data_IF_904240678712
#
_entry.id   IF_904240678712
#
_cell.length_a   1.000
_cell.length_b   1.000
_cell.length_c   1.000
_cell.angle_alpha   90.00
_cell.angle_beta   90.00
_cell.angle_gamma   90.00
#
_symmetry.space_group_name_H-M   'P 1'
#
loop_
_entity.id
_entity.type
_entity.pdbx_description
1 polymer ?
#
# COMPACT_ATOMS: atom_id res chain seq x y z
N UNK A 1 -48.59 -11.36 6.60
CA UNK A 1 -47.64 -11.68 7.28
C UNK A 1 -46.40 -11.64 6.06
N UNK A 2 -46.80 -12.32 4.95
CA UNK A 2 -45.64 -11.96 3.52
C UNK A 2 -45.58 -11.06 3.11
N UNK A 3 -46.24 -9.84 3.39
CA UNK A 3 -46.36 -8.29 2.88
C UNK A 3 -45.39 -8.08 3.11
N UNK A 4 -45.44 -7.56 5.08
CA UNK A 4 -44.56 -7.00 5.78
C UNK A 4 -42.93 -8.13 5.42
N UNK A 5 -42.61 -8.76 5.50
CA UNK A 5 -41.59 -9.42 5.23
C UNK A 5 -40.45 -9.06 4.26
N UNK A 6 -41.37 -9.08 2.85
CA UNK A 6 -40.71 -8.28 1.87
C UNK A 6 -40.42 -6.66 1.72
N UNK A 7 -41.50 -5.76 2.60
CA UNK A 7 -40.78 -4.85 2.56
C UNK A 7 -39.56 -4.30 3.76
N UNK A 8 -39.64 -5.19 4.81
CA UNK A 8 -38.18 -5.07 5.89
C UNK A 8 -37.10 -5.75 4.95
N UNK A 9 -37.39 -6.77 3.98
CA UNK A 9 -36.23 -6.90 3.13
C UNK A 9 -35.63 -5.64 2.42
N UNK A 10 -36.37 -5.09 1.30
CA UNK A 10 -36.10 -4.11 1.01
C UNK A 10 -35.93 -3.21 1.42
N UNK A 11 -36.26 -2.84 2.61
CA UNK A 11 -35.76 -1.59 3.27
C UNK A 11 -34.15 -1.93 4.12
N UNK A 12 -33.89 -3.27 4.36
CA UNK A 12 -32.55 -3.48 4.42
C UNK A 12 -31.60 -3.89 3.46
N UNK A 13 -31.73 -3.87 2.20
CA UNK A 13 -31.29 -3.87 0.72
C UNK A 13 -30.13 -2.68 0.79
N UNK A 14 -31.11 -1.27 0.81
CA UNK A 14 -31.03 0.08 0.83
C UNK A 14 -30.52 0.72 1.87
N UNK A 15 -30.06 0.23 2.94
CA UNK A 15 -29.23 0.96 3.63
C UNK A 15 -28.13 -0.15 3.92
N UNK A 16 -28.04 -1.00 3.05
CA UNK A 16 -26.35 -1.30 2.97
C UNK A 16 -25.38 -0.61 2.01
N UNK A 17 -26.16 0.47 0.81
CA UNK A 17 -25.69 0.48 0.05
C UNK A 17 -25.02 2.02 0.10
N UNK A 18 -25.32 2.43 1.53
CA UNK A 18 -24.37 4.11 2.01
C UNK A 18 -23.12 3.57 2.18
N UNK A 19 -22.15 2.22 2.36
CA UNK A 19 -21.04 2.59 2.94
C UNK A 19 -20.08 2.53 2.25
N UNK A 20 -20.00 2.07 1.14
CA UNK A 20 -18.94 2.00 -0.03
C UNK A 20 -18.31 3.09 -0.75
N UNK A 21 -18.49 4.88 -0.30
CA UNK A 21 -18.38 5.60 -0.95
C UNK A 21 -17.42 6.79 -0.21
N UNK A 22 -16.61 6.16 0.79
CA UNK A 22 -15.90 6.55 1.26
C UNK A 22 -14.09 6.11 0.83
N UNK A 23 -13.55 5.63 0.26
CA UNK A 23 -12.20 5.51 -0.55
C UNK A 23 -12.56 6.30 -1.91
N UNK A 24 -11.65 7.31 -1.89
CA UNK A 24 -11.13 7.75 -3.55
C UNK A 24 -12.35 8.50 -4.19
N UNK A 25 -12.82 9.74 -3.76
CA UNK A 25 -13.45 10.65 -5.57
C UNK A 25 -12.01 11.46 -5.71
N UNK A 26 -11.87 10.88 -6.97
CA UNK A 26 -11.51 12.06 -7.73
C UNK A 26 -10.42 12.31 -8.55
N UNK A 27 -9.42 11.11 -8.20
CA UNK A 27 -8.16 11.06 -9.39
C UNK A 27 -8.40 10.19 -10.32
N UNK A 28 -7.88 10.64 -11.78
CA UNK A 28 -7.65 10.36 -12.50
C UNK A 28 -6.60 9.37 -12.56
N UNK A 29 -6.68 7.78 -12.08
CA UNK A 29 -5.66 6.59 -12.31
C UNK A 29 -5.53 6.05 -13.98
N UNK A 30 -4.12 6.34 -14.09
CA UNK A 30 -4.23 5.28 -15.19
C UNK A 30 -3.74 3.96 -14.84
N UNK A 31 -4.44 3.02 -16.13
CA UNK A 31 -3.69 1.99 -16.14
C UNK A 31 -2.22 1.36 -16.50
N UNK A 32 -1.45 0.91 -15.47
CA UNK A 32 -0.09 0.95 -15.93
C UNK A 32 -0.01 -0.29 -16.41
N UNK A 33 1.03 -1.02 -17.43
CA UNK A 33 1.47 -2.46 -17.89
C UNK A 33 2.55 -2.83 -16.57
N UNK A 34 2.25 -3.53 -15.20
CA UNK A 34 3.28 -4.13 -14.83
C UNK A 34 3.34 -5.29 -15.34
N UNK A 35 4.87 -5.67 -15.21
CA UNK A 35 5.23 -6.66 -15.53
C UNK A 35 4.76 -7.94 -14.60
N UNK A 36 4.35 -7.82 -13.37
CA UNK A 36 3.67 -8.57 -12.45
C UNK A 36 2.04 -8.72 -12.58
N UNK A 37 1.48 -8.16 -13.68
CA UNK A 37 0.58 -8.83 -13.66
C UNK A 37 -0.37 -9.67 -14.35
N UNK A 38 -1.65 -9.65 -13.93
CA UNK A 38 -2.33 -10.92 -14.75
C UNK A 38 -1.92 -12.56 -14.30
N UNK A 39 -2.67 -13.72 -14.87
CA UNK A 39 -2.10 -14.98 -14.10
C UNK A 39 -1.06 -15.63 -14.25
N UNK A 40 -0.21 -14.93 -15.38
CA UNK A 40 1.41 -15.24 -15.57
C UNK A 40 2.18 -13.98 -15.44
N UNK A 41 2.00 -13.07 -14.70
CA UNK A 41 3.24 -12.21 -14.52
C UNK A 41 3.77 -12.51 -13.63
N UNK A 42 4.97 -12.31 -13.58
CA UNK A 42 6.10 -11.87 -13.06
C UNK A 42 6.82 -10.90 -11.89
N UNK A 43 7.14 -10.84 -10.66
CA UNK A 43 8.51 -9.86 -10.59
C UNK A 43 9.62 -9.36 -11.11
N UNK A 44 9.70 -8.65 -11.41
CA UNK A 44 11.04 -8.63 -11.91
C UNK A 44 12.20 -8.11 -10.56
N UNK A 45 13.50 -9.09 -10.75
CA UNK A 45 13.90 -9.32 -9.49
C UNK A 45 14.92 -7.76 -9.06
N UNK A 46 15.52 -7.42 -10.40
CA UNK A 46 16.18 -5.85 -10.62
C UNK A 46 15.30 -4.64 -10.26
N UNK A 47 13.88 -5.10 -10.70
CA UNK A 47 13.43 -4.04 -10.39
C UNK A 47 12.63 -3.86 -8.90
N UNK A 48 11.97 -4.95 -8.47
CA UNK A 48 12.20 -5.14 -6.84
C UNK A 48 13.69 -4.79 -6.17
N UNK A 49 14.53 -5.26 -6.37
CA UNK A 49 15.95 -4.80 -5.57
C UNK A 49 16.10 -2.79 -6.03
N UNK A 50 15.79 -2.45 -6.93
CA UNK A 50 15.69 -0.77 -7.16
C UNK A 50 14.52 -0.34 -6.63
N UNK A 51 13.52 -1.00 -6.46
CA UNK A 51 12.07 -0.50 -5.16
C UNK A 51 12.68 -0.19 -3.56
N UNK A 52 13.22 -1.43 -3.53
CA UNK A 52 13.90 -1.36 -2.11
C UNK A 52 14.62 -0.85 -2.20
N UNK A 53 15.85 -0.49 -2.72
CA UNK A 53 16.64 0.69 -2.99
C UNK A 53 15.75 2.25 -2.47
N UNK A 54 14.93 2.77 -3.22
CA UNK A 54 14.04 3.61 -3.10
C UNK A 54 13.32 3.67 -1.72
N UNK A 55 12.84 2.46 -1.74
CA UNK A 55 11.87 2.44 -0.32
C UNK A 55 12.95 2.85 1.16
N UNK A 56 13.96 2.16 1.00
CA UNK A 56 15.00 2.32 1.92
C UNK A 56 15.67 4.16 2.45
N UNK A 57 16.27 4.47 1.30
CA UNK A 57 16.83 5.88 0.89
C UNK A 57 15.83 6.89 1.37
N UNK A 58 14.57 6.18 1.00
CA UNK A 58 13.42 8.06 0.71
C UNK A 58 12.10 7.62 1.76
N UNK A 59 11.73 6.24 1.55
CA UNK A 59 9.94 6.36 2.20
C UNK A 59 10.48 5.49 3.66
N UNK A 60 11.12 5.03 3.99
CA UNK A 60 11.70 4.41 4.72
C UNK A 60 11.67 5.34 6.50
N UNK A 61 12.07 6.31 6.24
CA UNK A 61 12.15 7.65 7.25
C UNK A 61 10.77 8.07 7.58
N UNK A 62 9.55 7.64 7.20
CA UNK A 62 8.36 8.26 7.33
C UNK A 62 7.27 6.55 7.73
N UNK A 63 7.68 5.86 6.56
CA UNK A 63 6.70 4.71 6.28
C UNK A 63 7.53 3.55 7.21
N UNK A 64 6.60 2.63 7.55
CA UNK A 64 6.92 1.32 8.03
C UNK A 64 6.60 0.03 6.76
N UNK A 65 6.91 -1.29 6.83
CA UNK A 65 6.92 -2.16 6.30
C UNK A 65 6.75 -3.30 6.78
N UNK A 66 6.10 -3.11 8.46
CA UNK A 66 6.03 -4.13 9.85
C UNK A 66 5.62 -5.52 9.60
N UNK A 67 5.12 -5.51 8.49
CA UNK A 67 4.49 -6.73 8.82
C UNK A 67 5.27 -7.89 7.42
N UNK A 68 6.41 -6.89 7.07
CA UNK A 68 7.48 -7.93 6.02
C UNK A 68 8.51 -8.43 7.00
N UNK A 69 8.35 -9.47 7.12
CA UNK A 69 9.84 -9.96 7.70
C UNK A 69 11.42 -9.74 6.63
N UNK A 70 12.66 -9.49 7.06
CA UNK A 70 13.64 -8.76 6.35
C UNK A 70 13.64 -10.71 5.74
N UNK A 71 14.09 -11.22 6.30
CA UNK A 71 14.31 -12.76 5.48
C UNK A 71 13.35 -12.91 4.32
N UNK A 72 12.47 -12.22 3.79
CA UNK A 72 11.61 -12.75 2.64
C UNK A 72 12.43 -11.71 1.34
N UNK A 73 13.20 -11.05 1.77
CA UNK A 73 14.16 -10.44 0.75
C UNK A 73 15.15 -11.45 -0.25
N UNK A 74 15.10 -12.46 0.98
CA UNK A 74 15.64 -13.82 0.04
C UNK A 74 14.85 -14.67 -0.46
N UNK A 75 13.14 -14.36 -0.41
CA UNK A 75 12.50 -15.26 -0.91
C UNK A 75 12.45 -15.65 -2.39
N UNK A 76 12.03 -16.30 -3.11
CA UNK A 76 11.68 -16.63 -4.52
C UNK A 76 10.72 -15.53 -4.53
N UNK A 77 10.65 -15.24 -5.93
CA UNK A 77 9.51 -13.64 -6.43
C UNK A 77 10.24 -12.77 -5.68
N UNK A 78 11.04 -12.64 -4.53
CA UNK A 78 11.09 -11.22 -3.76
C UNK A 78 12.93 -10.74 -4.87
N UNK A 79 13.22 -9.67 -4.07
CA UNK A 79 14.27 -9.24 -4.73
C UNK A 79 15.84 -10.36 -4.49
N UNK A 80 15.46 -11.57 -4.46
CA UNK A 80 16.25 -12.75 -4.32
C UNK A 80 18.00 -12.41 -4.11
N UNK A 81 17.78 -11.57 -2.63
CA UNK A 81 18.91 -11.77 -2.00
C UNK A 81 19.59 -12.92 -1.27
N UNK A 82 21.07 -12.77 -1.00
CA UNK A 82 21.61 -13.91 -0.69
C UNK A 82 21.12 -13.89 1.31
N UNK A 83 21.78 -15.39 1.63
CA UNK A 83 21.38 -15.03 3.37
C UNK A 83 22.39 -13.63 4.02
N UNK A 84 23.65 -13.98 3.08
CA UNK A 84 24.84 -13.06 3.72
C UNK A 84 23.96 -11.36 3.65
N UNK A 85 23.53 -11.48 2.06
CA UNK A 85 22.85 -9.65 1.89
C UNK A 85 21.52 -9.51 2.60
N UNK A 86 20.92 -10.16 3.18
CA UNK A 86 19.80 -10.35 4.14
C UNK A 86 20.31 -10.06 5.29
N UNK A 87 21.36 -10.67 5.99
CA UNK A 87 22.33 -10.45 7.39
C UNK A 87 22.49 -8.59 6.79
N UNK A 88 23.50 -8.19 5.97
CA UNK A 88 23.99 -7.27 5.70
C UNK A 88 22.81 -5.75 5.91
N UNK A 89 21.91 -6.13 5.31
CA UNK A 89 20.92 -5.48 5.43
C UNK A 89 20.24 -5.03 6.54
N UNK A 90 19.99 -6.03 7.20
CA UNK A 90 19.24 -5.85 7.98
C UNK A 90 19.76 -5.12 9.52
N UNK A 91 21.01 -5.14 9.34
CA UNK A 91 21.77 -4.37 10.65
C UNK A 91 22.18 -3.37 10.26
N UNK A 92 21.27 -2.54 8.99
CA UNK A 92 21.11 -1.06 8.70
C UNK A 92 19.64 -0.51 9.97
N UNK A 93 18.83 -1.74 10.47
CA UNK A 93 17.86 -1.47 11.44
C UNK A 93 18.02 -1.96 12.62
N UNK A 94 17.51 -0.78 13.62
CA UNK A 94 16.86 -1.22 14.75
C UNK A 94 15.79 -1.71 15.13
N UNK A 95 15.44 -2.73 16.20
CA UNK A 95 14.57 -2.86 16.44
C UNK A 95 13.86 -3.17 18.33
N UNK A 96 12.91 -2.84 18.45
CA UNK A 96 12.92 -2.69 20.13
C UNK A 96 12.82 -4.74 20.55
N UNK A 97 13.69 -4.68 21.55
CA UNK A 97 13.40 -6.25 21.88
C UNK A 97 13.10 -6.28 23.80
N UNK A 98 11.53 -6.73 23.13
CA UNK A 98 11.25 -6.53 24.85
C UNK A 98 11.94 -7.54 26.00
N UNK A 99 12.64 -8.21 25.67
CA UNK A 99 13.36 -9.30 26.55
C UNK A 99 14.50 -8.28 27.31
N UNK A 100 15.34 -7.18 26.71
CA UNK A 100 16.11 -6.55 26.68
C UNK A 100 15.98 -4.96 27.09
N UNK A 101 14.72 -4.78 27.13
CA UNK A 101 14.08 -3.26 27.23
C UNK A 101 14.55 -2.71 26.23
N UNK A 102 14.61 -2.44 25.62
CA UNK A 102 15.82 -1.72 25.03
C UNK A 102 15.86 -1.80 23.19
N UNK A 103 16.48 -1.11 22.30
CA UNK A 103 16.60 -0.92 21.05
C UNK A 103 17.96 -1.87 20.65
N UNK A 104 18.04 -2.65 19.84
CA UNK A 104 18.85 -3.88 19.41
C UNK A 104 19.08 -3.83 17.66
N UNK A 105 20.47 -4.15 17.23
CA UNK A 105 20.51 -4.29 15.61
C UNK A 105 19.34 -5.02 15.24
N UNK A 106 18.64 -5.33 14.36
CA UNK A 106 18.08 -6.20 13.60
C UNK A 106 18.52 -7.69 13.14
N UNK A 107 18.09 -8.69 13.00
CA UNK A 107 18.44 -9.70 12.67
C UNK A 107 17.66 -10.38 11.76
N UNK A 108 18.11 -11.00 9.96
CA UNK A 108 17.28 -11.03 9.63
C UNK A 108 15.57 -11.98 9.68
N UNK A 109 15.92 -12.62 10.86
CA UNK A 109 14.44 -12.95 11.26
C UNK A 109 13.28 -11.96 11.86
N UNK A 110 13.93 -10.95 12.01
CA UNK A 110 13.02 -9.84 12.67
C UNK A 110 12.20 -9.05 11.50
N UNK A 111 11.22 -8.18 11.75
CA UNK A 111 10.69 -7.37 10.93
C UNK A 111 11.21 -6.24 10.52
N UNK A 112 10.86 -5.30 9.16
CA UNK A 112 10.82 -4.49 9.06
C UNK A 112 10.37 -3.17 10.45
N UNK A 113 11.00 -2.23 10.77
CA UNK A 113 10.92 -1.63 12.05
C UNK A 113 9.68 -1.17 11.58
N UNK A 114 8.82 0.03 12.32
CA UNK A 114 7.83 0.73 12.73
C UNK A 114 8.15 1.89 12.66
N UNK A 115 7.00 2.77 11.89
CA UNK A 115 7.14 4.13 11.25
C UNK A 115 7.43 5.10 12.63
N UNK A 116 8.14 6.16 11.90
CA UNK A 116 8.48 6.80 13.59
C UNK A 116 7.57 7.95 13.43
N UNK A 117 6.81 8.14 12.50
CA UNK A 117 5.71 8.90 12.10
C UNK A 117 4.26 8.50 12.82
N UNK A 118 3.73 8.59 13.45
CA UNK A 118 2.34 8.12 13.72
C UNK A 118 1.13 8.05 12.80
N UNK A 119 1.00 9.35 12.19
CA UNK A 119 -0.13 9.45 10.85
C UNK A 119 0.77 8.99 9.76
N UNK A 120 2.13 8.73 9.74
CA UNK A 120 2.54 8.00 8.60
C UNK A 120 1.84 6.60 8.15
N UNK A 121 0.95 5.70 7.45
CA UNK A 121 0.26 5.03 7.26
C UNK A 121 1.91 3.82 6.82
N UNK A 122 1.47 2.41 6.98
CA UNK A 122 2.64 1.37 6.79
C UNK A 122 2.10 1.42 5.64
N UNK A 123 3.51 0.36 4.94
CA UNK A 123 2.73 -0.13 3.48
C UNK A 123 2.81 -1.48 3.20
N UNK A 124 2.83 -2.13 4.20
CA UNK A 124 3.10 -3.43 3.64
C UNK A 124 1.79 -4.31 3.15
N UNK A 125 0.69 -3.55 3.32
CA UNK A 125 -0.29 -3.85 2.34
C UNK A 125 -1.01 -3.26 1.72
N UNK A 126 -0.38 -1.90 1.17
CA UNK A 126 -0.68 -0.69 0.79
C UNK A 126 -1.32 -0.73 -0.36
N UNK A 127 -1.26 -2.03 -1.39
CA UNK A 127 -0.89 -1.79 -2.50
C UNK A 127 -2.34 -3.01 -2.88
N UNK A 128 -2.64 -3.92 -1.59
CA UNK A 128 -4.16 -4.17 -1.30
C UNK A 128 -4.82 -3.69 -0.70
N UNK A 129 -4.87 -2.57 -0.14
CA UNK A 129 -5.76 -1.48 0.95
C UNK A 129 -6.23 -0.50 -0.11
N UNK A 130 -5.62 -0.09 -0.87
CA UNK A 130 -6.16 0.94 -2.21
C UNK A 130 -6.77 0.32 -3.63
N UNK A 131 -7.58 0.68 -4.03
CA UNK A 131 -8.26 0.50 -5.07
C UNK A 131 -8.13 1.91 -6.00
N UNK A 132 -7.55 1.63 -7.14
CA UNK A 132 -7.25 2.35 -8.26
C UNK A 132 -8.47 2.34 -9.36
N UNK A 133 -9.20 1.21 -9.38
CA UNK A 133 -10.24 1.14 -10.58
C UNK A 133 -11.91 1.30 -9.55
N UNK A 134 -12.52 2.07 -9.51
CA UNK A 134 -13.52 1.82 -9.28
C UNK A 134 -14.87 1.75 -10.58
N UNK A 135 -14.97 2.43 -11.41
CA UNK A 135 -15.70 2.10 -12.61
C UNK A 135 -16.94 2.90 -12.26
N UNK A 136 -18.21 3.14 -13.19
CA UNK A 136 -19.77 3.83 -12.92
C UNK A 136 -19.74 3.99 -11.61
N UNK A 137 -19.85 5.59 -11.08
CA UNK A 137 -20.44 5.76 -9.96
C UNK A 137 -20.54 4.76 -8.78
N UNK A 138 -19.04 4.36 -8.92
CA UNK A 138 -18.52 3.39 -7.08
C UNK A 138 -18.39 2.22 -7.35
N UNK A 139 -19.25 1.19 -8.89
CA UNK A 139 -19.74 0.00 -8.43
C UNK A 139 -18.78 -0.78 -8.02
N UNK A 140 -17.40 -0.69 -8.48
CA UNK A 140 -16.08 -1.58 -8.88
C UNK A 140 -16.29 -2.36 -10.01
N UNK A 141 -17.04 -2.12 -10.87
CA UNK A 141 -16.89 -2.90 -12.12
C UNK A 141 -16.21 -3.01 -12.94
N UNK A 142 -15.15 -2.05 -12.98
CA UNK A 142 -13.81 -1.86 -13.31
C UNK A 142 -12.51 -2.78 -13.11
N UNK A 143 -12.53 -3.11 -12.14
CA UNK A 143 -11.57 -4.10 -11.02
C UNK A 143 -12.06 -5.73 -11.74
N UNK A 144 -13.33 -6.10 -12.37
CA UNK A 144 -13.36 -7.51 -12.52
C UNK A 144 -12.27 -7.56 -13.79
N UNK A 145 -12.18 -5.88 -14.78
CA UNK A 145 -11.38 -6.51 -15.82
C UNK A 145 -9.87 -6.00 -16.22
N UNK A 146 -9.53 -5.36 -14.86
CA UNK A 146 -8.30 -4.35 -14.49
C UNK A 146 -7.71 -4.84 -13.27
N UNK A 147 -8.26 -5.72 -12.56
CA UNK A 147 -7.62 -5.52 -11.41
C UNK A 147 -8.04 -4.51 -10.06
N UNK A 148 -7.85 -4.92 -8.86
CA UNK A 148 -8.00 -3.64 -8.36
C UNK A 148 -7.17 -2.59 -8.17
N UNK A 149 -6.24 -2.50 -8.76
CA UNK A 149 -5.45 -1.00 -9.23
C UNK A 149 -4.88 -0.32 -8.22
N UNK A 150 -4.20 -0.93 -7.26
CA UNK A 150 -3.40 -0.72 -5.42
C UNK A 150 -2.13 -0.25 -6.40
N UNK A 151 -1.27 -1.05 -7.01
CA UNK A 151 0.05 -0.40 -7.67
C UNK A 151 -0.31 0.99 -8.51
N UNK A 152 -1.33 0.90 -9.36
CA UNK A 152 -1.95 2.05 -10.28
C UNK A 152 -1.85 3.09 -9.21
N UNK A 153 -2.78 2.78 -8.38
CA UNK A 153 -2.77 4.50 -7.26
C UNK A 153 -1.74 4.69 -6.76
N UNK A 154 -0.94 3.51 -5.87
CA UNK A 154 0.66 4.38 -5.78
C UNK A 154 1.40 5.02 -6.74
N UNK A 155 0.95 4.60 -8.33
CA UNK A 155 1.90 5.31 -9.08
C UNK A 155 1.45 6.71 -9.08
N UNK A 156 0.48 6.55 -9.00
CA UNK A 156 -0.45 8.13 -9.42
C UNK A 156 -0.61 9.17 -8.11
N UNK A 157 -0.66 8.14 -6.87
CA UNK A 157 -0.05 9.29 -5.72
C UNK A 157 1.30 9.52 -5.95
N UNK A 158 2.46 9.17 -6.48
CA UNK A 158 3.71 9.64 -5.92
C UNK A 158 4.15 10.37 -7.44
N UNK A 159 3.33 10.25 -8.35
CA UNK A 159 3.56 11.27 -10.04
C UNK A 159 2.74 12.12 -10.10
N UNK A 160 1.36 12.06 -9.29
CA UNK A 160 0.24 12.91 -9.71
C UNK A 160 0.23 14.80 -8.71
N UNK A 161 1.56 14.95 -8.80
CA UNK A 161 1.78 16.49 -7.80
C UNK A 161 1.70 17.26 -9.02
N UNK A 162 1.03 18.39 -9.13
CA UNK A 162 0.83 19.30 -9.87
C UNK A 162 1.41 20.37 -10.34
N UNK A 163 2.99 20.41 -8.76
CA UNK A 163 3.27 21.68 -8.16
C UNK A 163 2.01 23.08 -7.72
N UNK A 164 1.09 22.83 -7.70
CA UNK A 164 0.05 23.98 -6.99
C UNK A 164 0.36 23.62 -5.45
N UNK A 165 -0.14 24.91 -4.60
CA UNK A 165 -0.15 24.55 -3.37
C UNK A 165 -1.30 25.24 -2.65
N UNK A 166 -1.60 25.01 -1.70
CA UNK A 166 -2.70 25.62 -0.57
C UNK A 166 -2.35 25.81 0.42
N UNK A 167 -2.24 27.15 0.77
CA UNK A 167 -2.31 27.31 2.86
C UNK A 167 -3.48 27.18 3.36
N UNK A 168 -3.15 26.35 4.17
CA UNK A 168 -4.59 25.77 5.14
C UNK A 168 -4.15 25.59 6.34
N UNK A 169 -4.60 26.29 7.23
CA UNK A 169 -4.37 25.90 8.96
C UNK A 169 -2.88 26.68 8.94
N UNK A 170 -2.27 27.23 8.56
CA UNK A 170 -0.73 27.14 8.68
C UNK A 170 0.02 26.15 8.60
N UNK A 171 -0.95 25.42 7.34
CA UNK A 171 -0.10 24.27 6.40
C UNK A 171 -0.14 24.28 4.89
N UNK A 172 1.34 24.42 4.51
CA UNK A 172 1.08 23.91 2.64
C UNK A 172 0.62 22.64 2.59
N UNK A 173 -0.53 22.61 1.83
CA UNK A 173 -0.91 21.52 1.10
C UNK A 173 -0.49 21.30 -0.56
N UNK A 174 0.07 20.13 -0.80
CA UNK A 174 0.49 19.66 -1.99
C UNK A 174 -0.83 19.56 -2.99
N UNK A 175 -1.46 20.18 -4.10
CA UNK A 175 -2.05 19.47 -4.99
C UNK A 175 -2.03 18.61 -5.64
N UNK A 176 -2.41 17.08 -5.29
CA UNK A 176 -2.48 16.06 -6.17
C UNK A 176 -3.35 15.67 -7.11
N UNK A 177 -2.88 15.06 -8.34
CA UNK A 177 -4.05 14.78 -9.25
C UNK A 177 -4.47 13.09 -9.16
N UNK A 178 -3.79 12.75 -8.20
CA UNK A 178 -4.75 10.96 -7.78
C UNK A 178 -5.67 11.43 -6.86
#
# INVERSE_FOLDING_TARGET
MFKTLCIAALSALTLSAGAASAAGAGGEIHDVDFSFEGPFGKFDQNQLQRGLKVYTEVCSACHSLRYVPLRTLADEGGPHFSADQVRSYAQNFEVFDPELDDFRTAKSSDHFPGSSLDNAPDLSLMAKARAGFHGPAGTGINQLFKGMGGPEYITAILTGYTGKTKEEAGVTLYENSA
#
